data_IF_130539700903
#
_entry.id   IF_130539700903
#
_cell.length_a   1.000
_cell.length_b   1.000
_cell.length_c   1.000
_cell.angle_alpha   90.00
_cell.angle_beta   90.00
_cell.angle_gamma   90.00
#
_symmetry.space_group_name_H-M   'P 1'
#
loop_
_entity.id
_entity.type
_entity.pdbx_description
1 polymer ?
#
# COMPACT_ATOMS: atom_id res chain seq x y z
N UNK A 1 -12.29 -5.94 -21.14
CA UNK A 1 -11.57 -7.43 -20.65
C UNK A 1 -10.46 -7.10 -20.73
N UNK A 2 -9.48 -8.19 -19.64
CA UNK A 2 -8.10 -8.63 -19.51
C UNK A 2 -8.03 -9.60 -20.02
N UNK A 3 -7.28 -9.72 -20.48
CA UNK A 3 -6.15 -11.30 -20.85
C UNK A 3 -4.71 -11.48 -20.58
N UNK A 4 -4.43 -12.20 -19.64
CA UNK A 4 -2.78 -12.00 -19.86
C UNK A 4 -2.32 -13.68 -19.77
N UNK A 5 -1.26 -13.71 -20.29
CA UNK A 5 -0.18 -14.94 -20.16
C UNK A 5 1.05 -14.67 -19.32
N UNK A 6 1.20 -15.68 -18.41
CA UNK A 6 3.01 -15.46 -17.64
C UNK A 6 3.76 -16.15 -17.59
N UNK A 7 4.89 -16.23 -17.25
CA UNK A 7 6.08 -17.18 -16.99
C UNK A 7 6.93 -16.84 -15.83
N UNK A 8 7.80 -17.85 -15.41
CA UNK A 8 8.55 -17.49 -14.44
C UNK A 8 9.25 -18.93 -14.23
N UNK A 9 10.77 -18.64 -14.11
CA UNK A 9 11.86 -19.98 -14.65
C UNK A 9 12.82 -19.86 -12.85
N UNK A 10 12.88 -20.35 -12.45
CA UNK A 10 14.00 -20.17 -11.55
C UNK A 10 15.30 -21.49 -12.58
N UNK A 11 16.45 -20.91 -12.17
CA UNK A 11 17.69 -21.70 -12.80
C UNK A 11 19.14 -21.67 -11.70
N UNK A 12 19.00 -22.70 -10.97
CA UNK A 12 20.10 -22.70 -9.96
C UNK A 12 21.56 -23.30 -10.98
N UNK A 13 22.08 -22.11 -11.12
CA UNK A 13 23.73 -22.30 -11.88
C UNK A 13 24.88 -22.96 -11.03
N UNK A 14 24.67 -22.80 -9.72
CA UNK A 14 25.23 -23.56 -8.66
C UNK A 14 24.14 -24.01 -7.37
N UNK A 15 25.17 -24.67 -6.17
CA UNK A 15 24.27 -24.49 -5.02
C UNK A 15 24.04 -23.27 -4.21
N UNK A 16 25.00 -22.46 -4.96
CA UNK A 16 24.39 -21.17 -4.37
C UNK A 16 23.62 -19.90 -4.65
N UNK A 17 23.75 -19.90 -6.02
CA UNK A 17 23.53 -19.16 -7.02
C UNK A 17 21.88 -19.81 -8.01
N UNK A 18 21.40 -18.55 -7.68
CA UNK A 18 19.61 -19.12 -8.49
C UNK A 18 19.02 -18.04 -9.22
N UNK A 19 18.90 -17.95 -10.18
CA UNK A 19 18.78 -16.66 -11.48
C UNK A 19 17.24 -17.15 -11.37
N UNK A 20 16.46 -16.30 -11.38
CA UNK A 20 14.59 -16.05 -12.03
C UNK A 20 14.70 -15.07 -12.90
N UNK A 21 13.96 -15.75 -13.86
CA UNK A 21 13.37 -15.07 -15.36
C UNK A 21 11.80 -15.09 -15.33
N UNK A 22 11.38 -14.03 -15.48
CA UNK A 22 9.91 -13.71 -15.36
C UNK A 22 9.70 -13.19 -16.50
N UNK A 23 8.38 -12.94 -16.81
CA UNK A 23 7.71 -11.76 -17.43
C UNK A 23 5.97 -12.32 -17.79
N UNK A 24 4.95 -10.58 -17.76
CA UNK A 24 3.89 -11.23 -18.11
C UNK A 24 3.62 -9.82 -19.03
N UNK A 25 3.00 -10.96 -20.21
CA UNK A 25 2.42 -10.24 -21.38
C UNK A 25 0.62 -9.70 -20.91
N UNK A 26 0.25 -8.70 -20.71
CA UNK A 26 -1.06 -8.38 -20.51
C UNK A 26 -2.04 -7.21 -21.96
N UNK A 27 -2.85 -8.03 -22.21
CA UNK A 27 -3.91 -7.10 -22.96
C UNK A 27 -5.15 -6.74 -22.04
N UNK A 28 -5.45 -5.32 -21.98
CA UNK A 28 -6.31 -4.64 -21.51
C UNK A 28 -7.56 -3.81 -22.70
N UNK A 29 -8.76 -4.56 -22.84
CA UNK A 29 -9.44 -3.86 -23.62
C UNK A 29 -10.88 -2.76 -22.78
N UNK A 30 -10.91 -1.53 -22.63
CA UNK A 30 -11.75 -0.78 -22.34
C UNK A 30 -12.68 -0.21 -23.10
N UNK A 31 -14.26 -0.07 -22.47
CA UNK A 31 -14.90 0.70 -23.20
C UNK A 31 -15.63 1.18 -22.59
N UNK A 32 -16.14 2.63 -22.91
CA UNK A 32 -16.66 3.44 -21.91
C UNK A 32 -18.24 3.39 -22.98
N UNK A 33 -19.45 3.90 -21.81
CA UNK A 33 -20.74 3.75 -22.30
C UNK A 33 -21.50 4.86 -21.84
N UNK A 34 -21.24 6.07 -21.97
CA UNK A 34 -22.03 6.99 -20.93
C UNK A 34 -23.71 7.40 -21.71
N UNK A 35 -24.39 7.50 -20.62
CA UNK A 35 -25.93 7.71 -21.31
C UNK A 35 -26.23 8.98 -20.50
N UNK A 36 -27.38 9.66 -21.11
CA UNK A 36 -28.21 10.67 -20.54
C UNK A 36 -27.75 11.82 -20.79
N UNK A 37 -26.60 13.14 -20.60
CA UNK A 37 -26.88 14.61 -20.70
C UNK A 37 -26.00 14.74 -21.68
N UNK A 38 -24.45 13.40 -21.58
CA UNK A 38 -23.59 13.50 -21.78
C UNK A 38 -23.31 12.63 -22.81
N UNK A 39 -24.15 12.08 -23.75
CA UNK A 39 -24.02 10.31 -24.80
C UNK A 39 -22.73 10.60 -25.25
N UNK A 40 -21.74 9.16 -24.93
CA UNK A 40 -20.59 9.08 -25.23
C UNK A 40 -19.94 6.97 -25.58
N UNK A 41 -19.76 7.04 -26.53
CA UNK A 41 -19.19 5.37 -26.73
C UNK A 41 -17.65 6.01 -27.32
N UNK A 42 -16.64 5.32 -26.43
CA UNK A 42 -15.79 5.14 -27.03
C UNK A 42 -14.61 3.71 -26.60
N UNK A 43 -13.73 3.43 -27.31
CA UNK A 43 -13.03 1.74 -26.80
C UNK A 43 -11.52 2.29 -27.33
N UNK A 44 -10.56 1.50 -26.86
CA UNK A 44 -9.03 1.20 -27.00
C UNK A 44 -8.63 -0.22 -25.98
N UNK A 45 -7.43 -0.31 -26.70
CA UNK A 45 -6.88 -1.34 -25.95
C UNK A 45 -5.29 -0.65 -25.77
N UNK A 46 -4.15 -1.54 -25.04
CA UNK A 46 -3.50 -1.48 -24.35
C UNK A 46 -2.90 -2.85 -24.49
N UNK A 47 -1.39 -2.84 -25.10
CA UNK A 47 -0.74 -4.30 -24.53
C UNK A 47 0.62 -4.14 -24.19
N UNK A 48 0.51 -4.88 -23.02
CA UNK A 48 1.90 -4.47 -22.21
C UNK A 48 3.06 -5.85 -21.88
N UNK A 49 4.37 -5.29 -22.40
CA UNK A 49 5.36 -6.87 -21.51
C UNK A 49 5.39 -6.50 -20.40
N UNK A 50 5.66 -7.17 -19.02
CA UNK A 50 6.37 -6.94 -17.63
C UNK A 50 7.51 -7.18 -17.69
N UNK A 51 8.66 -7.45 -17.58
CA UNK A 51 9.80 -8.75 -17.07
C UNK A 51 10.09 -8.72 -16.04
N UNK A 52 10.21 -9.68 -15.36
CA UNK A 52 11.13 -9.67 -13.80
C UNK A 52 12.58 -10.38 -14.19
N UNK A 53 13.65 -10.01 -12.99
CA UNK A 53 14.61 -10.61 -13.22
C UNK A 53 15.27 -10.76 -11.65
N UNK A 54 15.39 -12.02 -11.50
CA UNK A 54 16.17 -11.51 -10.17
C UNK A 54 17.15 -13.01 -10.02
N UNK A 55 18.70 -12.42 -9.01
CA UNK A 55 19.11 -13.31 -8.38
C UNK A 55 18.69 -13.49 -6.91
N UNK A 56 19.38 -14.67 -6.31
CA UNK A 56 19.58 -15.10 -5.41
C UNK A 56 20.73 -16.14 -4.80
N UNK A 57 21.49 -15.08 -3.69
CA UNK A 57 22.55 -15.57 -3.78
C UNK A 57 22.48 -16.55 -1.92
N UNK A 58 22.39 -17.78 -1.97
CA UNK A 58 22.16 -18.20 -0.58
C UNK A 58 23.67 -18.35 0.03
N UNK A 59 23.52 -17.73 1.56
CA UNK A 59 24.78 -17.56 2.26
C UNK A 59 25.02 -19.00 2.88
N UNK A 60 24.38 -19.44 3.09
CA UNK A 60 24.39 -21.06 4.41
C UNK A 60 22.46 -21.13 4.11
N UNK A 61 21.92 -22.51 4.56
CA UNK A 61 20.59 -22.51 5.04
C UNK A 61 19.58 -21.99 5.65
N UNK A 62 20.74 -20.87 6.33
CA UNK A 62 19.87 -20.01 6.81
C UNK A 62 19.82 -18.54 6.65
N UNK A 63 20.49 -18.37 5.65
CA UNK A 63 20.62 -16.93 5.35
C UNK A 63 20.62 -16.45 3.34
N UNK A 64 19.96 -15.46 3.13
CA UNK A 64 20.22 -15.62 1.61
C UNK A 64 20.27 -14.14 1.60
N UNK A 65 20.94 -13.30 0.47
CA UNK A 65 20.57 -12.23 -0.34
C UNK A 65 20.19 -12.02 -1.30
N UNK A 66 19.30 -11.35 -1.97
CA UNK A 66 18.62 -11.16 -3.33
C UNK A 66 18.92 -9.66 -3.88
N UNK A 67 18.83 -9.82 -5.34
CA UNK A 67 18.45 -8.56 -5.95
C UNK A 67 17.69 -8.81 -7.10
N UNK A 68 16.38 -8.18 -7.37
CA UNK A 68 15.50 -7.63 -8.48
C UNK A 68 15.02 -6.88 -8.97
N UNK A 69 15.52 -6.94 -10.33
CA UNK A 69 14.73 -5.92 -11.13
C UNK A 69 12.81 -6.52 -11.37
N UNK A 70 12.11 -5.62 -11.80
CA UNK A 70 10.65 -5.48 -11.91
C UNK A 70 10.18 -4.17 -12.53
N UNK A 71 9.13 -4.80 -13.59
CA UNK A 71 8.20 -3.90 -13.94
C UNK A 71 7.10 -4.04 -13.81
N UNK A 72 6.16 -3.18 -13.09
CA UNK A 72 4.74 -2.81 -13.15
C UNK A 72 3.56 -1.71 -14.26
N UNK A 73 2.57 -2.25 -14.23
CA UNK A 73 2.18 -2.13 -15.25
C UNK A 73 0.27 -1.78 -15.20
N UNK A 74 0.02 -0.15 -15.20
CA UNK A 74 -1.41 -0.76 -14.76
C UNK A 74 -2.10 0.35 -15.88
N UNK A 75 -3.12 -0.32 -16.70
CA UNK A 75 -4.04 -0.01 -17.99
C UNK A 75 -4.64 1.16 -17.89
N UNK A 76 -4.44 2.39 -19.13
CA UNK A 76 -5.42 3.36 -19.14
C UNK A 76 -6.76 3.35 -18.79
N UNK A 77 -7.46 3.79 -19.44
CA UNK A 77 -8.77 3.87 -18.97
C UNK A 77 -9.04 5.41 -19.95
N UNK A 78 -10.48 5.41 -19.36
CA UNK A 78 -11.48 6.98 -19.71
C UNK A 78 -12.02 7.13 -18.30
N UNK A 79 -12.57 8.55 -18.51
CA UNK A 79 -12.97 9.38 -17.14
C UNK A 79 -14.56 9.65 -17.37
N UNK A 80 -14.95 9.08 -16.26
CA UNK A 80 -16.09 9.00 -15.82
C UNK A 80 -17.16 10.21 -15.35
N UNK A 81 -16.57 11.34 -14.95
CA UNK A 81 -17.33 12.48 -14.19
C UNK A 81 -16.54 13.70 -14.88
N UNK A 82 -16.95 13.95 -16.06
CA UNK A 82 -16.96 14.88 -17.50
C UNK A 82 -18.01 15.58 -17.53
N UNK A 83 -17.28 16.81 -17.99
CA UNK A 83 -18.66 17.94 -18.66
C UNK A 83 -18.38 18.08 -20.19
N UNK A 84 -17.70 17.37 -20.79
CA UNK A 84 -18.17 17.14 -22.10
C UNK A 84 -17.86 15.76 -23.14
N UNK A 85 -18.26 15.51 -24.03
CA UNK A 85 -18.34 14.22 -24.69
C UNK A 85 -16.81 13.72 -25.18
N UNK A 86 -16.67 15.34 -26.03
CA UNK A 86 -14.81 15.21 -25.92
C UNK A 86 -13.83 14.50 -24.63
N UNK A 87 -14.26 14.65 -23.25
CA UNK A 87 -13.03 14.33 -22.51
C UNK A 87 -13.52 13.29 -21.64
N UNK A 88 -15.17 12.91 -22.73
CA UNK A 88 -15.90 11.32 -21.89
C UNK A 88 -14.63 10.22 -23.08
N UNK A 89 -14.32 10.93 -23.96
CA UNK A 89 -14.24 9.33 -25.15
C UNK A 89 -12.99 9.92 -25.25
N UNK A 90 -11.77 10.34 -24.67
CA UNK A 90 -10.64 10.40 -24.60
C UNK A 90 -9.52 9.65 -23.49
N UNK A 91 -8.91 9.25 -23.91
CA UNK A 91 -8.64 7.55 -22.98
C UNK A 91 -7.41 8.70 -21.68
N UNK A 92 -7.24 8.19 -20.95
CA UNK A 92 -5.92 8.50 -20.38
C UNK A 92 -4.82 7.22 -19.93
N UNK A 93 -3.40 7.23 -20.55
CA UNK A 93 -2.79 6.05 -21.09
C UNK A 93 -1.98 5.46 -19.63
N UNK A 94 -1.86 4.39 -19.84
CA UNK A 94 -0.84 3.51 -18.99
C UNK A 94 -0.23 4.08 -18.01
N UNK A 95 -0.19 3.85 -17.11
CA UNK A 95 1.26 4.00 -15.81
C UNK A 95 1.86 2.74 -15.97
N UNK A 96 3.08 3.16 -15.58
CA UNK A 96 4.68 2.09 -15.28
C UNK A 96 5.30 2.68 -14.21
N UNK A 97 5.88 1.02 -13.67
CA UNK A 97 6.79 1.43 -12.44
C UNK A 97 7.96 0.53 -12.72
N UNK A 98 9.14 0.47 -12.62
CA UNK A 98 10.67 0.19 -12.59
C UNK A 98 10.80 0.03 -11.25
N UNK A 99 11.19 -1.34 -10.64
CA UNK A 99 11.56 -1.74 -9.48
C UNK A 99 12.96 -2.21 -9.14
N UNK A 100 13.69 -2.07 -8.56
CA UNK A 100 15.00 -2.33 -8.42
C UNK A 100 14.67 -2.51 -6.54
N UNK A 101 15.07 -3.88 -6.36
CA UNK A 101 15.49 -4.34 -5.11
C UNK A 101 16.79 -5.17 -4.67
N UNK A 102 17.07 -4.75 -3.64
CA UNK A 102 17.97 -5.39 -2.72
C UNK A 102 17.99 -5.96 -1.24
N UNK A 103 17.51 -6.85 -1.56
CA UNK A 103 16.81 -7.49 0.32
C UNK A 103 18.21 -8.85 0.83
N UNK A 104 17.94 -9.04 2.26
CA UNK A 104 18.20 -10.08 2.66
C UNK A 104 17.25 -10.98 3.39
N UNK A 105 17.24 -12.25 4.01
CA UNK A 105 16.78 -13.04 4.36
C UNK A 105 17.33 -13.69 5.17
N UNK A 106 16.79 -14.06 6.73
CA UNK A 106 18.27 -14.95 7.24
C UNK A 106 17.31 -15.55 8.75
N UNK A 107 17.68 -16.75 9.29
CA UNK A 107 16.82 -17.37 10.59
C UNK A 107 18.20 -17.59 10.93
N UNK A 108 18.34 -17.54 12.55
CA UNK A 108 19.23 -17.71 13.32
C UNK A 108 18.68 -18.30 14.87
N UNK A 109 19.60 -18.77 15.57
CA UNK A 109 19.42 -19.32 16.76
C UNK A 109 18.33 -20.84 16.43
N UNK A 110 18.26 -21.87 15.56
CA UNK A 110 17.75 -22.51 15.06
C UNK A 110 16.11 -22.65 15.19
N UNK A 111 16.13 -21.11 14.29
CA UNK A 111 14.45 -20.99 14.19
C UNK A 111 13.76 -20.00 14.96
N UNK A 112 14.90 -19.56 16.01
CA UNK A 112 13.98 -19.32 17.08
C UNK A 112 13.92 -17.35 16.67
N UNK A 113 14.53 -16.66 15.62
CA UNK A 113 15.06 -15.76 15.15
C UNK A 113 14.71 -15.35 13.74
N UNK A 114 14.36 -14.79 13.02
CA UNK A 114 14.07 -14.38 11.70
C UNK A 114 14.18 -12.93 11.64
N UNK A 115 15.47 -12.32 10.92
CA UNK A 115 15.38 -10.90 10.19
C UNK A 115 15.25 -11.07 8.92
N UNK A 116 14.76 -9.94 8.40
CA UNK A 116 14.52 -9.79 6.80
C UNK A 116 14.53 -8.50 6.72
N UNK A 117 15.37 -7.72 5.49
CA UNK A 117 15.56 -6.39 5.35
C UNK A 117 15.36 -6.34 3.77
N UNK A 118 14.90 -5.27 3.19
CA UNK A 118 15.17 -4.53 1.98
C UNK A 118 15.56 -2.81 1.95
N UNK A 119 16.30 -2.71 0.94
CA UNK A 119 16.01 -1.39 -0.13
C UNK A 119 15.76 -1.20 -1.37
N UNK A 120 14.53 -0.66 -1.39
CA UNK A 120 14.61 -0.41 -2.90
C UNK A 120 14.24 0.79 -3.14
N UNK A 121 14.36 0.75 -4.86
CA UNK A 121 14.11 2.31 -5.65
C UNK A 121 13.08 2.02 -6.68
N UNK A 122 12.39 2.95 -6.87
CA UNK A 122 11.04 2.95 -7.78
C UNK A 122 11.30 3.73 -8.66
N UNK A 123 10.76 3.81 -9.81
CA UNK A 123 10.62 5.12 -10.58
C UNK A 123 9.11 4.83 -11.53
N UNK A 124 8.56 5.76 -11.53
CA UNK A 124 7.25 5.90 -11.93
C UNK A 124 7.05 6.30 -12.63
N UNK A 125 6.37 5.99 -14.27
CA UNK A 125 6.27 7.18 -15.30
C UNK A 125 4.66 7.00 -15.89
N UNK A 126 4.92 8.35 -16.46
CA UNK A 126 3.32 8.60 -16.50
C UNK A 126 2.13 8.00 -15.32
N UNK A 127 2.37 8.36 -14.17
CA UNK A 127 1.71 8.12 -13.23
C UNK A 127 0.72 8.86 -12.94
N UNK A 128 -0.65 7.82 -13.29
CA UNK A 128 -1.87 8.38 -12.67
C UNK A 128 -2.44 8.69 -11.87
N UNK A 129 -2.82 10.63 -11.31
CA UNK A 129 -3.41 10.68 -10.59
C UNK A 129 -4.96 11.49 -10.51
N UNK A 130 -5.79 11.00 -9.48
CA UNK A 130 -6.82 11.49 -9.69
C UNK A 130 -7.01 12.65 -8.97
N UNK A 131 -7.84 13.77 -9.96
CA UNK A 131 -7.81 15.32 -8.85
C UNK A 131 -9.44 15.51 -9.58
N UNK A 132 -9.78 16.17 -8.25
CA UNK A 132 -11.06 17.11 -8.19
C UNK A 132 -10.73 18.45 -8.81
N UNK A 133 -11.38 18.67 -10.10
CA UNK A 133 -11.38 19.99 -10.90
C UNK A 133 -12.61 20.22 -10.69
N UNK A 134 -13.24 21.83 -10.55
CA UNK A 134 -14.14 22.34 -10.92
C UNK A 134 -14.64 22.44 -12.18
N UNK A 135 -16.15 22.14 -12.55
CA UNK A 135 -16.76 22.20 -13.63
C UNK A 135 -16.70 23.30 -14.17
N UNK A 136 -16.44 23.38 -15.48
CA UNK A 136 -16.86 25.03 -15.81
C UNK A 136 -18.33 25.48 -15.97
N UNK A 137 -18.73 26.43 -15.78
CA UNK A 137 -20.27 27.43 -16.27
C UNK A 137 -21.02 26.46 -15.13
N UNK A 138 -20.70 25.65 -14.00
CA UNK A 138 -21.96 24.84 -13.21
C UNK A 138 -21.01 24.88 -11.91
N UNK A 139 -22.37 24.54 -10.72
CA UNK A 139 -21.80 24.26 -9.68
C UNK A 139 -21.50 22.88 -9.29
N UNK A 140 -21.07 22.72 -10.38
CA UNK A 140 -20.55 20.95 -10.56
C UNK A 140 -18.94 20.46 -10.05
N UNK A 141 -18.45 19.70 -10.08
CA UNK A 141 -16.86 18.69 -9.78
C UNK A 141 -17.42 18.02 -11.06
N UNK A 142 -16.03 17.93 -11.54
CA UNK A 142 -15.29 16.70 -12.18
C UNK A 142 -14.58 16.24 -11.45
N UNK A 143 -14.38 14.91 -10.83
CA UNK A 143 -13.13 14.47 -11.01
C UNK A 143 -12.32 13.64 -12.71
N UNK A 144 -11.07 14.46 -12.65
CA UNK A 144 -10.38 13.63 -13.91
C UNK A 144 -9.17 12.55 -13.41
N UNK A 145 -8.97 11.74 -14.03
CA UNK A 145 -7.09 11.26 -14.03
C UNK A 145 -6.99 11.40 -14.63
N UNK A 146 -5.38 12.08 -14.62
CA UNK A 146 -4.28 12.37 -15.69
C UNK A 146 -2.91 11.04 -15.65
N UNK A 147 -2.99 11.15 -16.39
CA UNK A 147 -0.78 10.98 -17.10
C UNK A 147 -0.31 12.59 -16.41
N UNK A 148 0.31 13.16 -15.05
CA UNK A 148 0.71 13.85 -15.15
C UNK A 148 1.99 13.81 -14.43
N UNK A 149 2.19 12.88 -13.97
CA UNK A 149 3.23 12.67 -12.78
C UNK A 149 4.25 11.53 -13.26
N UNK A 150 5.73 12.19 -13.07
CA UNK A 150 6.70 11.23 -12.86
C UNK A 150 6.99 11.07 -11.43
N UNK A 151 7.53 9.95 -10.87
CA UNK A 151 7.94 10.24 -9.28
C UNK A 151 8.86 9.25 -8.91
N UNK A 152 9.50 9.56 -8.02
CA UNK A 152 10.93 8.57 -7.22
C UNK A 152 10.29 8.24 -6.13
N UNK A 153 10.30 7.08 -5.81
CA UNK A 153 10.11 6.07 -4.81
C UNK A 153 11.05 5.63 -4.31
N UNK A 154 12.23 5.70 -2.92
CA UNK A 154 13.06 4.73 -2.44
C UNK A 154 13.37 4.67 -0.90
N UNK A 155 13.29 3.52 -0.12
CA UNK A 155 13.18 3.09 0.85
C UNK A 155 14.03 1.78 1.48
N UNK A 156 13.60 1.97 2.83
CA UNK A 156 13.99 0.77 3.43
C UNK A 156 13.01 -0.09 4.38
N UNK A 157 13.17 -1.09 4.21
CA UNK A 157 11.79 -2.39 5.29
C UNK A 157 12.37 -3.03 5.98
N UNK A 158 12.47 -3.49 7.08
CA UNK A 158 13.13 -3.84 8.22
C UNK A 158 11.78 -5.07 8.81
N UNK A 159 12.06 -6.44 8.79
CA UNK A 159 11.14 -6.80 9.75
C UNK A 159 11.76 -7.94 10.64
N UNK A 160 11.57 -7.57 11.88
CA UNK A 160 11.90 -8.91 12.38
C UNK A 160 11.15 -9.88 13.57
N UNK A 161 10.99 -11.28 14.07
CA UNK A 161 10.93 -11.95 14.58
C UNK A 161 11.29 -12.66 15.29
N UNK A 162 11.18 -12.51 16.88
CA UNK A 162 11.64 -13.26 17.62
C UNK A 162 10.88 -14.42 18.81
N UNK A 163 11.17 -15.77 18.41
CA UNK A 163 10.84 -16.59 19.92
C UNK A 163 11.72 -16.72 20.93
N UNK A 164 11.55 -15.76 22.25
CA UNK A 164 12.43 -15.40 22.73
C UNK A 164 12.57 -16.26 24.19
N UNK A 165 11.17 -16.80 24.61
CA UNK A 165 11.09 -17.88 25.39
C UNK A 165 9.80 -19.05 24.96
N UNK A 166 9.63 -19.93 25.44
CA UNK A 166 8.11 -20.73 25.80
C UNK A 166 7.27 -20.03 25.74
N UNK A 167 6.18 -19.95 24.81
CA UNK A 167 5.23 -18.61 24.85
C UNK A 167 5.49 -17.31 24.40
N UNK A 168 6.72 -16.74 24.67
CA UNK A 168 7.13 -15.46 24.48
C UNK A 168 7.33 -14.98 22.96
N UNK A 169 6.52 -15.00 21.97
CA UNK A 169 6.91 -14.33 20.71
C UNK A 169 7.02 -12.60 20.62
N UNK A 170 8.08 -12.17 19.83
CA UNK A 170 7.93 -10.47 19.13
C UNK A 170 8.09 -10.43 18.35
N UNK A 171 7.52 -9.49 17.56
CA UNK A 171 7.61 -9.18 15.99
C UNK A 171 7.79 -7.65 15.87
N UNK A 172 8.62 -7.54 15.08
CA UNK A 172 8.88 -5.86 15.08
C UNK A 172 9.46 -5.75 13.27
N UNK A 173 8.69 -4.16 12.79
CA UNK A 173 8.68 -4.03 11.68
C UNK A 173 9.04 -2.41 12.09
N UNK A 174 10.03 -2.13 10.51
CA UNK A 174 10.05 -0.69 10.62
C UNK A 174 10.58 -0.85 8.93
N UNK A 175 10.05 0.67 8.37
CA UNK A 175 10.00 1.17 6.90
C UNK A 175 10.02 3.02 6.94
N UNK A 176 11.45 3.21 6.13
CA UNK A 176 11.76 4.38 6.03
C UNK A 176 11.53 4.16 4.07
N UNK A 177 10.56 5.42 4.40
CA UNK A 177 10.23 5.57 2.41
C UNK A 177 10.31 7.48 2.32
N UNK A 178 11.07 7.52 1.16
CA UNK A 178 11.41 8.87 0.89
C UNK A 178 10.57 8.90 -0.53
N UNK A 179 9.57 9.76 -1.04
CA UNK A 179 8.40 9.96 -2.01
C UNK A 179 8.01 11.04 -2.52
N UNK A 180 8.66 11.08 -3.55
CA UNK A 180 8.32 12.65 -4.28
C UNK A 180 7.85 12.47 -5.92
N UNK A 181 6.79 13.59 -5.54
CA UNK A 181 6.66 13.89 -7.32
C UNK A 181 7.61 14.44 -8.24
N UNK A 182 8.77 14.15 -9.19
CA UNK A 182 9.86 14.74 -9.77
C UNK A 182 9.30 15.38 -10.89
N UNK A 183 7.80 15.40 -11.23
CA UNK A 183 7.15 15.94 -12.55
C UNK A 183 5.70 15.89 -12.11
N UNK A 184 4.66 17.14 -11.65
CA UNK A 184 3.23 16.82 -11.42
C UNK A 184 2.93 17.87 -11.86
N UNK A 185 2.56 17.92 -13.58
CA UNK A 185 1.67 19.59 -13.96
C UNK A 185 0.13 18.66 -14.39
N UNK A 186 -0.55 20.10 -14.50
CA UNK A 186 -2.10 19.33 -15.05
C UNK A 186 -2.66 20.79 -15.38
N UNK A 187 -3.68 21.14 -15.90
CA UNK A 187 -4.47 21.82 -16.33
C UNK A 187 -5.67 21.58 -15.60
N UNK A 188 -5.63 23.00 -14.27
CA UNK A 188 -7.02 22.96 -13.95
C UNK A 188 -8.44 23.59 -14.43
N UNK A 189 -8.13 23.89 -15.42
CA UNK A 189 -9.09 24.76 -15.94
C UNK A 189 -9.04 26.18 -15.60
N UNK A 190 -8.36 26.13 -15.11
CA UNK A 190 -7.98 27.87 -14.31
C UNK A 190 -6.63 28.01 -14.71
N UNK A 191 -5.73 27.23 -15.26
CA UNK A 191 -4.23 27.25 -15.58
C UNK A 191 -3.52 26.47 -15.57
N UNK A 192 -2.56 26.12 -15.85
CA UNK A 192 -1.39 25.10 -15.44
C UNK A 192 -1.06 24.80 -13.62
N UNK A 193 -1.56 23.98 -13.22
CA UNK A 193 -0.92 23.68 -11.81
C UNK A 193 0.38 23.04 -11.70
N UNK A 194 1.50 23.18 -10.83
CA UNK A 194 2.61 22.52 -11.01
C UNK A 194 2.74 22.33 -9.45
N UNK A 195 2.37 20.88 -8.89
CA UNK A 195 2.59 19.81 -7.95
C UNK A 195 3.88 19.17 -7.45
N UNK A 196 4.99 19.59 -8.61
CA UNK A 196 5.92 19.15 -8.55
C UNK A 196 6.88 19.17 -6.88
N UNK A 197 7.44 18.37 -6.23
CA UNK A 197 8.45 18.40 -5.21
C UNK A 197 7.23 17.42 -3.92
N UNK A 198 5.50 18.24 -4.22
CA UNK A 198 4.98 17.32 -3.50
C UNK A 198 5.06 16.01 -2.54
N UNK A 199 5.03 15.69 -1.64
CA UNK A 199 5.01 14.12 -0.98
C UNK A 199 3.47 13.34 -1.39
N UNK A 200 3.89 12.14 -1.52
CA UNK A 200 2.85 11.03 -1.99
C UNK A 200 1.39 11.33 -0.85
N UNK A 201 0.47 11.64 -1.05
CA UNK A 201 -0.17 10.75 -0.28
C UNK A 201 -0.43 9.76 0.58
N UNK A 202 -0.37 9.42 1.88
CA UNK A 202 -0.17 8.43 2.86
C UNK A 202 1.03 8.00 2.69
N UNK A 203 1.91 8.35 2.67
CA UNK A 203 3.13 7.78 2.30
C UNK A 203 4.07 8.89 3.29
N UNK A 204 4.30 8.05 4.43
CA UNK A 204 4.55 8.85 5.60
C UNK A 204 6.46 7.98 5.37
N UNK A 205 6.89 9.25 5.76
CA UNK A 205 8.82 9.22 5.97
C UNK A 205 9.10 7.80 6.68
N UNK A 206 8.15 7.53 8.06
CA UNK A 206 8.52 6.63 9.15
C UNK A 206 7.65 5.82 9.55
N UNK A 207 7.45 4.60 9.20
CA UNK A 207 6.50 3.60 9.99
C UNK A 207 7.57 3.21 10.98
N UNK A 208 6.54 2.30 11.74
CA UNK A 208 7.09 1.44 12.78
C UNK A 208 6.17 0.29 13.56
N UNK A 209 6.39 -0.92 13.90
CA UNK A 209 5.50 -1.67 15.27
C UNK A 209 6.14 -2.14 15.69
N UNK A 210 5.80 -3.01 16.72
CA UNK A 210 5.99 -3.68 17.71
C UNK A 210 5.16 -4.27 18.39
N UNK A 211 5.29 -5.45 18.19
CA UNK A 211 3.83 -6.54 19.45
C UNK A 211 4.95 -7.53 19.95
N UNK A 212 3.75 -8.21 20.74
CA UNK A 212 4.08 -9.30 21.63
C UNK A 212 2.69 -9.94 21.61
N UNK A 213 2.94 -11.32 22.08
CA UNK A 213 2.70 -12.37 22.30
C UNK A 213 3.14 -13.03 23.43
N UNK A 214 2.27 -13.40 24.60
CA UNK A 214 2.84 -13.86 25.88
C UNK A 214 1.47 -15.33 25.77
N UNK A 215 1.97 -16.81 25.64
CA UNK A 215 0.98 -17.87 25.73
C UNK A 215 1.29 -18.81 26.88
N UNK A 216 0.30 -19.04 27.79
CA UNK A 216 0.72 -19.72 28.85
C UNK A 216 -0.68 -21.02 28.94
N UNK A 217 -0.71 -22.07 29.71
CA UNK A 217 -1.52 -22.69 30.15
C UNK A 217 -2.09 -22.41 31.59
N UNK A 218 -3.53 -22.45 31.38
CA UNK A 218 -4.19 -22.05 32.76
C UNK A 218 -5.36 -22.49 32.84
N UNK A 219 -5.52 -22.95 33.89
CA UNK A 219 -7.28 -24.19 34.29
C UNK A 219 -7.77 -24.90 33.36
N UNK A 220 -6.53 -25.77 32.90
CA UNK A 220 -7.47 -26.63 31.74
C UNK A 220 -7.74 -25.54 30.61
N UNK A 221 -7.41 -24.98 30.17
CA UNK A 221 -7.20 -24.37 28.87
C UNK A 221 -6.20 -23.31 28.51
N UNK A 222 -5.60 -22.82 27.43
CA UNK A 222 -4.43 -21.46 27.00
C UNK A 222 -4.93 -20.42 27.29
N UNK A 223 -4.10 -19.54 27.81
CA UNK A 223 -4.69 -18.20 27.91
C UNK A 223 -3.27 -17.38 27.27
N UNK A 224 -3.61 -16.42 26.82
CA UNK A 224 -2.99 -15.62 25.74
C UNK A 224 -2.86 -14.05 26.44
N UNK A 225 -2.02 -13.09 26.08
CA UNK A 225 -1.83 -11.53 26.56
C UNK A 225 -1.43 -11.21 24.69
N UNK A 226 -1.67 -10.61 24.29
CA UNK A 226 -1.09 -9.24 23.00
C UNK A 226 -0.91 -7.93 22.99
N UNK A 227 0.05 -7.12 22.87
CA UNK A 227 0.11 -5.93 23.12
C UNK A 227 0.57 -5.44 21.42
N UNK A 228 0.19 -4.45 21.07
CA UNK A 228 0.84 -4.18 19.76
C UNK A 228 0.78 -2.92 19.47
N UNK A 229 1.85 -1.86 19.32
CA UNK A 229 2.45 -0.45 19.14
C UNK A 229 2.69 -0.34 18.24
N UNK A 230 2.23 0.81 17.38
CA UNK A 230 2.24 1.23 15.76
C UNK A 230 2.34 2.83 15.81
N UNK A 231 3.58 3.10 15.30
CA UNK A 231 3.91 4.22 14.84
C UNK A 231 4.00 4.72 13.07
N UNK A 232 3.46 6.13 13.01
CA UNK A 232 3.12 6.59 11.97
C UNK A 232 3.73 7.90 12.13
N UNK A 233 4.49 8.20 11.03
CA UNK A 233 5.27 9.67 11.12
C UNK A 233 4.13 10.68 10.19
N UNK A 234 3.99 12.21 10.25
CA UNK A 234 3.20 12.61 9.56
C UNK A 234 2.75 12.49 8.17
N UNK A 235 1.75 13.05 7.63
CA UNK A 235 1.48 12.37 6.16
C UNK A 235 0.45 13.18 5.96
N UNK A 236 0.54 13.62 4.58
CA UNK A 236 -0.65 14.24 4.01
C UNK A 236 -2.13 13.07 3.34
N UNK A 237 -3.27 13.47 3.41
CA UNK A 237 -4.30 12.20 3.82
C UNK A 237 -5.12 12.34 2.17
N UNK A 238 -4.28 13.58 1.51
CA UNK A 238 -4.44 13.78 0.09
C UNK A 238 -3.17 14.52 -0.92
N UNK A 239 -3.27 14.42 -2.11
CA UNK A 239 -2.56 15.01 -3.07
C UNK A 239 -1.87 16.01 -3.58
N UNK A 240 -2.64 17.08 -2.75
CA UNK A 240 -2.06 18.76 -3.16
C UNK A 240 -1.72 19.12 -1.59
N UNK A 241 -1.28 18.34 -0.94
CA UNK A 241 -0.47 18.52 0.14
C UNK A 241 -1.21 19.71 1.26
N UNK A 242 -2.34 19.73 1.44
CA UNK A 242 -2.94 20.73 2.53
C UNK A 242 -2.67 20.55 3.99
N UNK A 243 -2.35 21.46 4.29
CA UNK A 243 -2.02 21.60 5.87
C UNK A 243 -3.45 21.17 6.30
N UNK A 244 -4.57 21.31 6.29
CA UNK A 244 -5.56 20.96 6.98
C UNK A 244 -6.27 19.62 7.18
N UNK A 245 -5.22 18.96 5.76
CA UNK A 245 -5.07 17.63 5.66
C UNK A 245 -4.04 16.52 5.80
N UNK A 246 -3.57 17.25 6.43
CA UNK A 246 -2.15 16.49 6.87
C UNK A 246 -2.53 16.07 8.51
N UNK A 247 -1.68 14.90 8.82
CA UNK A 247 -1.96 14.26 10.21
C UNK A 247 -0.84 14.68 10.74
N UNK A 248 -0.36 14.89 12.00
CA UNK A 248 0.84 15.04 12.72
C UNK A 248 1.41 13.34 12.95
N UNK A 249 2.33 13.64 13.50
CA UNK A 249 2.62 11.62 13.86
C UNK A 249 2.17 10.94 14.75
N UNK A 250 1.42 9.62 14.72
CA UNK A 250 0.54 8.71 15.16
C UNK A 250 1.23 7.88 15.98
N UNK A 251 0.47 7.80 16.89
CA UNK A 251 0.80 6.33 17.88
C UNK A 251 -0.40 5.54 18.49
N UNK A 252 -0.31 4.68 17.84
CA UNK A 252 -1.52 3.83 18.16
C UNK A 252 -0.87 2.52 19.16
N UNK A 253 -1.84 2.15 20.25
CA UNK A 253 -1.68 1.02 21.10
C UNK A 253 -3.07 0.09 20.84
N UNK A 254 -2.85 -1.41 20.88
CA UNK A 254 -3.58 -2.15 20.67
C UNK A 254 -3.24 -3.14 21.82
N UNK A 255 -4.22 -3.53 22.47
CA UNK A 255 -4.11 -4.92 23.39
C UNK A 255 -5.14 -6.02 23.74
N UNK A 256 -5.30 -7.06 23.90
CA UNK A 256 -5.85 -7.62 24.27
C UNK A 256 -5.73 -8.94 25.25
N UNK A 257 -6.34 -9.39 26.10
CA UNK A 257 -6.40 -10.82 27.01
C UNK A 257 -7.51 -11.50 26.48
N UNK A 258 -7.15 -13.17 26.10
CA UNK A 258 -7.65 -14.17 25.92
C UNK A 258 -7.96 -15.51 26.46
N UNK A 259 -8.79 -16.01 26.44
CA UNK A 259 -8.51 -17.55 27.54
C UNK A 259 -9.36 -18.49 26.62
N UNK A 260 -9.06 -19.67 26.01
CA UNK A 260 -9.45 -20.49 25.18
C UNK A 260 -9.87 -21.92 26.06
N UNK A 261 -10.95 -22.51 26.37
CA UNK A 261 -10.96 -23.79 26.92
C UNK A 261 -12.29 -23.99 26.08
N UNK A 262 -11.74 -25.86 25.63
CA UNK A 262 -12.34 -26.52 24.67
C UNK A 262 -12.82 -25.85 23.21
N UNK A 263 -14.09 -25.67 22.99
CA UNK A 263 -14.63 -24.89 21.79
C UNK A 263 -14.85 -23.35 21.96
N UNK A 264 -14.64 -22.91 23.37
CA UNK A 264 -14.50 -21.84 23.38
C UNK A 264 -13.82 -20.76 24.27
N UNK A 265 -13.21 -19.24 23.16
CA UNK A 265 -12.56 -18.27 23.13
C UNK A 265 -13.47 -16.84 23.58
N UNK A 266 -12.80 -16.84 25.04
CA UNK A 266 -12.73 -15.19 25.27
C UNK A 266 -11.83 -14.51 25.25
N UNK A 267 -12.28 -13.18 24.83
CA UNK A 267 -11.17 -12.16 24.70
C UNK A 267 -11.86 -10.85 25.08
N UNK A 268 -11.09 -10.17 26.05
CA UNK A 268 -11.29 -8.42 26.45
C UNK A 268 -10.07 -7.96 25.44
N UNK A 269 -10.65 -7.07 24.71
CA UNK A 269 -9.87 -6.12 23.47
C UNK A 269 -9.78 -4.82 23.69
N UNK A 270 -9.21 -4.00 23.55
CA UNK A 270 -9.25 -2.46 23.59
C UNK A 270 -7.74 -2.32 22.32
N UNK A 271 -8.79 -1.30 21.49
CA UNK A 271 -8.07 -1.08 19.88
C UNK A 271 -7.77 0.54 20.39
N UNK A 272 -6.82 1.44 19.56
CA UNK A 272 -6.70 2.46 19.74
C UNK A 272 -6.87 3.32 20.85
N UNK A 273 -5.85 2.55 22.05
CA UNK A 273 -5.89 2.97 23.53
C UNK A 273 -5.23 4.28 23.28
N UNK A 274 -4.78 4.83 22.82
CA UNK A 274 -3.83 5.67 22.90
C UNK A 274 -4.77 6.80 22.83
N UNK A 275 -6.22 6.88 22.11
CA UNK A 275 -6.70 7.42 21.88
C UNK A 275 -6.22 8.78 20.51
N UNK A 276 -6.00 7.44 19.86
CA UNK A 276 -5.08 8.81 18.66
C UNK A 276 -6.30 9.34 17.72
N UNK A 277 -6.19 10.60 17.70
CA UNK A 277 -7.16 11.29 17.09
C UNK A 277 -6.45 11.95 15.47
N UNK A 278 -6.64 10.97 14.11
CA UNK A 278 -5.81 11.42 12.83
C UNK A 278 -6.80 11.32 11.92
N UNK A 279 -6.81 11.79 10.60
CA UNK A 279 -7.81 11.54 9.46
C UNK A 279 -7.42 10.28 8.70
N UNK A 280 -8.56 9.61 8.35
CA UNK A 280 -8.52 8.29 7.93
C UNK A 280 -7.94 8.47 6.47
N UNK A 281 -9.00 9.57 5.98
CA UNK A 281 -9.43 10.22 4.67
C UNK A 281 -9.51 11.38 3.83
N UNK A 282 -9.17 12.12 3.31
CA UNK A 282 -9.61 13.59 3.10
C UNK A 282 -9.76 13.76 1.47
N UNK A 283 -10.40 15.06 0.88
CA UNK A 283 -10.66 15.42 -0.14
C UNK A 283 -10.93 16.73 0.06
N UNK A 284 -9.99 17.59 -0.63
CA UNK A 284 -10.26 18.98 -1.26
C UNK A 284 -10.81 18.91 -2.95
N UNK A 285 -12.11 19.68 -2.88
CA UNK A 285 -12.59 20.28 -4.44
C UNK A 285 -11.66 21.87 -4.11
N UNK A 286 -10.76 21.49 -5.46
CA UNK A 286 -10.30 23.37 -5.39
C UNK A 286 -11.28 24.41 -5.50
N UNK A 287 -10.68 25.36 -4.59
CA UNK A 287 -11.70 26.16 -4.48
C UNK A 287 -12.78 26.19 -3.77
N UNK A 288 -13.66 25.19 -3.28
CA UNK A 288 -15.01 25.17 -3.06
C UNK A 288 -14.99 24.78 -1.78
N UNK A 289 -14.38 23.41 -1.08
CA UNK A 289 -14.05 22.86 0.21
C UNK A 289 -13.59 21.90 0.58
N UNK A 290 -13.14 21.78 1.79
CA UNK A 290 -12.81 20.27 1.95
C UNK A 290 -13.53 19.30 2.67
N UNK A 291 -13.20 17.94 2.65
CA UNK A 291 -13.62 17.06 3.94
C UNK A 291 -12.73 16.39 4.35
N UNK A 292 -13.08 15.96 5.19
CA UNK A 292 -12.31 14.63 5.75
C UNK A 292 -13.00 13.62 7.00
N UNK A 293 -12.73 12.43 6.97
CA UNK A 293 -13.35 11.17 7.97
C UNK A 293 -12.15 11.08 9.03
N UNK A 294 -12.91 10.75 10.49
CA UNK A 294 -11.74 10.48 11.07
C UNK A 294 -11.15 9.04 11.13
N UNK A 295 -10.14 8.45 11.72
CA UNK A 295 -10.35 7.04 12.21
C UNK A 295 -10.90 6.69 13.40
N UNK A 296 -10.78 5.28 13.38
CA UNK A 296 -11.83 4.78 13.99
C UNK A 296 -11.27 5.34 16.21
N UNK A 297 -12.20 5.90 16.79
CA UNK A 297 -11.83 5.99 17.93
C UNK A 297 -11.50 5.06 18.97
N UNK A 298 -10.81 5.19 20.46
CA UNK A 298 -10.77 4.07 21.19
C UNK A 298 -12.25 3.58 21.18
N UNK A 299 -11.78 2.18 20.92
CA UNK A 299 -12.56 1.30 21.38
C UNK A 299 -12.16 0.22 22.54
N UNK A 300 -13.22 -0.58 23.12
CA UNK A 300 -12.96 -1.63 24.38
C UNK A 300 -13.93 -2.79 23.78
N UNK A 301 -13.73 -3.88 24.33
CA UNK A 301 -15.12 -4.66 24.27
C UNK A 301 -14.94 -6.19 24.71
N UNK A 302 -15.83 -6.69 24.59
CA UNK A 302 -15.58 -8.55 24.96
C UNK A 302 -16.35 -9.16 23.95
N UNK A 303 -15.72 -10.04 23.80
CA UNK A 303 -15.46 -10.71 22.54
C UNK A 303 -15.90 -12.28 23.12
N UNK A 304 -16.65 -13.41 22.66
CA UNK A 304 -17.11 -14.62 22.76
C UNK A 304 -17.07 -15.64 21.23
N UNK A 305 -16.35 -16.40 20.95
CA UNK A 305 -16.14 -17.37 19.77
C UNK A 305 -16.44 -18.69 20.58
N UNK A 306 -17.35 -19.43 19.76
CA UNK A 306 -17.73 -20.33 20.17
C UNK A 306 -17.40 -21.43 18.48
N UNK A 307 -16.10 -22.35 18.59
CA UNK A 307 -16.04 -23.43 17.73
C UNK A 307 -16.84 -24.49 18.09
N UNK A 308 -17.98 -24.75 17.22
CA UNK A 308 -18.68 -25.99 17.14
C UNK A 308 -18.38 -27.15 17.16
N UNK A 309 -16.89 -27.43 15.99
CA UNK A 309 -16.45 -28.30 15.58
C UNK A 309 -17.20 -29.53 14.70
N UNK A 310 -16.58 -29.68 13.59
CA UNK A 310 -16.82 -30.63 13.00
C UNK A 310 -16.35 -32.15 13.27
#
# INVERSE_FOLDING_TARGET
DSQAAFFEADYAFTDSWTLTVGGRYTKDEKLTQQRGNLPADADTDWSEFTPKVGLRYRLNDDAMLYATYSEGYRSGGFNGRVDSVESATIPYNPEFLENYELGFKSEFGGGRFRLNGAFFYMDYQDKQEEIGLKSDGATGQRISVFNAATATMKGIELQGQALVSEGLTLAANFGYLDSEYDEFTFDSGFGIVDNSGLEFRRAPEYTGSISGTYEWDMAGGQAWIRGAFRFIDDLFVEQTNRAELKNGKQNYLDASINYQRGGATFSLFGRNLTDEDALAHGLNVSGLWSYATPVAPRTWGVEVVYDFGN
#
